data_IF_576142390010
#
_entry.id   IF_576142390010
#
_cell.length_a   1.000
_cell.length_b   1.000
_cell.length_c   1.000
_cell.angle_alpha   90.00
_cell.angle_beta   90.00
_cell.angle_gamma   90.00
#
_symmetry.space_group_name_H-M   'P 1'
#
loop_
_entity.id
_entity.type
_entity.pdbx_description
1 polymer ?
#
# COMPACT_ATOMS: atom_id res chain seq x y z
N UNK A 1 0.23 -18.86 20.54
CA UNK A 1 0.10 -20.21 19.94
C UNK A 1 1.46 -19.68 18.55
N UNK A 2 2.25 -20.42 18.21
CA UNK A 2 3.40 -19.78 17.36
C UNK A 2 2.49 -20.54 15.86
N UNK A 3 1.91 -19.81 14.93
CA UNK A 3 1.42 -20.63 13.39
C UNK A 3 2.80 -20.47 12.74
N UNK A 4 2.94 -22.10 12.53
CA UNK A 4 3.92 -22.39 11.42
C UNK A 4 3.96 -21.08 10.12
N UNK A 5 4.85 -21.19 9.80
CA UNK A 5 4.92 -19.94 8.30
C UNK A 5 4.47 -20.97 7.13
N UNK A 6 3.82 -22.12 7.02
CA UNK A 6 3.16 -22.82 6.28
C UNK A 6 2.33 -22.20 6.22
N UNK A 7 1.46 -22.66 7.14
CA UNK A 7 0.09 -22.14 8.16
C UNK A 7 -0.03 -20.82 7.66
N UNK A 8 0.77 -19.98 8.05
CA UNK A 8 -0.03 -18.90 7.79
C UNK A 8 0.25 -17.85 6.01
N UNK A 9 1.39 -18.15 5.28
CA UNK A 9 1.48 -18.36 4.28
C UNK A 9 -0.11 -18.83 3.35
N UNK A 10 -0.19 -20.21 3.76
CA UNK A 10 -1.74 -20.47 3.31
C UNK A 10 -2.78 -20.00 3.44
N UNK A 11 -3.04 -19.42 4.52
CA UNK A 11 -4.00 -18.39 5.31
C UNK A 11 -4.29 -17.19 4.27
N UNK A 12 -2.76 -16.65 4.40
CA UNK A 12 -2.57 -15.24 3.44
C UNK A 12 -3.34 -15.04 1.89
N UNK A 13 -2.57 -16.31 1.24
CA UNK A 13 -2.71 -17.39 -0.15
C UNK A 13 -4.90 -17.05 0.01
N UNK A 14 -5.46 -18.08 0.87
CA UNK A 14 -7.02 -17.84 1.26
C UNK A 14 -7.70 -16.90 1.00
N UNK A 15 -6.77 -15.93 2.05
CA UNK A 15 -7.76 -14.69 1.95
C UNK A 15 -7.73 -13.55 1.05
N UNK A 16 -6.66 -13.28 0.76
CA UNK A 16 -5.84 -11.94 -0.05
C UNK A 16 -5.48 -12.76 -1.88
N UNK A 17 -5.12 -12.92 -1.93
CA UNK A 17 -3.98 -14.23 -3.32
C UNK A 17 -5.23 -14.19 -4.50
N UNK A 18 -6.62 -13.82 -4.22
CA UNK A 18 -7.25 -13.31 -5.61
C UNK A 18 -8.38 -12.07 -5.23
N UNK A 19 -8.83 -11.67 -6.42
CA UNK A 19 -9.50 -10.40 -6.38
C UNK A 19 -11.21 -11.02 -5.74
N UNK A 20 -11.44 -12.21 -6.33
CA UNK A 20 -12.79 -13.01 -5.65
C UNK A 20 -12.87 -13.13 -4.20
N UNK A 21 -11.18 -13.36 -3.72
CA UNK A 21 -10.91 -13.34 -1.91
C UNK A 21 -11.24 -12.06 -1.14
N UNK A 22 -10.83 -10.77 -2.11
CA UNK A 22 -10.99 -9.49 -2.08
C UNK A 22 -12.33 -8.72 -2.01
N UNK A 23 -13.12 -9.66 -3.04
CA UNK A 23 -14.41 -9.05 -3.16
C UNK A 23 -14.12 -7.57 -4.25
N UNK A 24 -13.35 -7.85 -5.29
CA UNK A 24 -13.39 -6.73 -5.90
C UNK A 24 -13.78 -6.38 -6.97
N UNK A 25 -14.83 -5.61 -7.47
CA UNK A 25 -15.85 -5.25 -8.29
C UNK A 25 -15.61 -4.12 -8.99
N UNK A 26 -16.15 -3.96 -10.01
CA UNK A 26 -15.98 -2.87 -10.89
C UNK A 26 -16.84 -1.68 -10.74
N UNK A 27 -16.35 -0.44 -10.79
CA UNK A 27 -17.68 0.53 -10.51
C UNK A 27 -17.13 1.80 -11.53
N UNK A 28 -18.87 1.97 -12.13
CA UNK A 28 -18.27 2.87 -13.28
C UNK A 28 -18.37 4.51 -12.57
N UNK A 29 -18.28 5.36 -13.40
CA UNK A 29 -18.20 6.81 -13.05
C UNK A 29 -19.03 7.32 -12.20
N UNK A 30 -20.47 7.09 -12.63
CA UNK A 30 -21.87 7.20 -11.77
C UNK A 30 -21.84 5.84 -10.22
N UNK A 31 -20.88 5.49 -9.87
CA UNK A 31 -20.51 4.56 -9.21
C UNK A 31 -21.43 3.95 -9.04
N UNK A 32 -22.09 3.03 -9.76
CA UNK A 32 -22.79 1.69 -10.09
C UNK A 32 -21.74 0.90 -9.93
N UNK A 33 -22.07 -0.24 -8.91
CA UNK A 33 -21.02 -1.46 -9.03
C UNK A 33 -21.35 -2.52 -9.69
N UNK A 34 -20.44 -3.58 -10.40
CA UNK A 34 -20.54 -4.57 -11.24
C UNK A 34 -19.66 -5.42 -10.82
N UNK A 35 -19.99 -7.03 -10.35
CA UNK A 35 -18.52 -8.19 -10.73
C UNK A 35 -17.81 -7.98 -11.93
N UNK A 36 -16.82 -8.44 -11.53
CA UNK A 36 -15.53 -8.41 -12.80
C UNK A 36 -16.52 -9.15 -13.78
N UNK A 37 -17.01 -9.93 -14.32
CA UNK A 37 -17.74 -10.57 -15.15
C UNK A 37 -18.61 -10.05 -15.77
N UNK A 38 -19.42 -9.15 -15.32
CA UNK A 38 -20.04 -8.35 -15.43
C UNK A 38 -19.88 -7.23 -16.07
N UNK A 39 -18.38 -6.73 -16.00
CA UNK A 39 -17.75 -5.59 -16.34
C UNK A 39 -17.01 -6.12 -17.59
N UNK A 40 -16.97 -7.74 -17.63
CA UNK A 40 -16.03 -7.96 -18.58
C UNK A 40 -16.80 -8.05 -20.01
N UNK A 41 -18.01 -8.48 -19.56
CA UNK A 41 -19.14 -8.61 -20.38
C UNK A 41 -19.82 -7.45 -21.23
N UNK A 42 -19.45 -6.27 -20.48
CA UNK A 42 -20.12 -4.72 -21.00
C UNK A 42 -18.70 -4.44 -21.72
N UNK A 43 -17.62 -4.57 -21.21
CA UNK A 43 -16.18 -4.24 -22.23
C UNK A 43 -16.28 -4.75 -23.62
N UNK A 44 -16.57 -6.12 -23.28
CA UNK A 44 -16.85 -7.08 -24.70
C UNK A 44 -17.62 -6.58 -25.62
N UNK A 45 -18.49 -6.25 -24.90
CA UNK A 45 -20.18 -5.40 -25.94
C UNK A 45 -19.60 -4.00 -26.31
N UNK A 46 -19.00 -3.23 -25.91
CA UNK A 46 -18.69 -2.28 -26.22
C UNK A 46 -17.39 -1.95 -26.52
N UNK A 47 -16.32 -2.30 -26.48
CA UNK A 47 -15.30 -1.64 -27.16
C UNK A 47 -14.51 -0.54 -26.02
N UNK A 48 -14.62 0.26 -27.48
CA UNK A 48 -14.14 1.53 -26.90
C UNK A 48 -14.98 2.13 -26.52
N UNK A 49 -16.66 1.90 -27.02
CA UNK A 49 -17.58 2.38 -26.01
C UNK A 49 -18.12 2.54 -24.46
N UNK A 50 -16.88 1.60 -23.99
CA UNK A 50 -17.55 0.46 -22.60
C UNK A 50 -17.31 2.68 -21.73
N UNK A 51 -18.07 2.81 -21.01
CA UNK A 51 -17.77 3.79 -19.97
C UNK A 51 -16.49 3.13 -18.98
N UNK A 52 -15.69 4.43 -18.73
CA UNK A 52 -14.51 4.01 -18.01
C UNK A 52 -14.82 3.16 -16.65
N UNK A 53 -14.54 1.92 -16.17
CA UNK A 53 -14.44 1.49 -15.39
C UNK A 53 -13.52 1.22 -14.34
N UNK A 54 -13.27 1.40 -12.51
CA UNK A 54 -12.59 1.24 -12.00
C UNK A 54 -13.12 -0.25 -11.15
N UNK A 55 -11.86 -0.54 -11.17
CA UNK A 55 -11.23 -1.65 -9.91
C UNK A 55 -11.56 -1.22 -8.83
N UNK A 56 -12.64 -1.54 -7.52
CA UNK A 56 -12.72 -1.14 -6.37
C UNK A 56 -12.70 -2.30 -5.36
N UNK A 57 -12.34 -1.96 -3.75
CA UNK A 57 -12.58 -3.09 -2.82
C UNK A 57 -14.12 -2.74 -2.52
N UNK A 58 -14.34 -3.80 -1.61
CA UNK A 58 -16.07 -3.36 -0.70
C UNK A 58 -16.63 -2.16 -0.64
N UNK A 59 -15.57 -1.47 0.48
CA UNK A 59 -15.40 -0.44 0.97
C UNK A 59 -15.44 0.78 -0.08
N UNK A 60 -15.46 0.93 -1.33
CA UNK A 60 -15.07 1.44 -2.35
C UNK A 60 -13.38 2.25 -2.31
N UNK A 61 -12.75 1.71 -2.22
CA UNK A 61 -11.52 2.35 -1.87
C UNK A 61 -11.12 1.69 -3.54
N UNK A 62 -9.96 2.18 -4.18
CA UNK A 62 -9.34 2.04 -5.27
C UNK A 62 -8.44 0.53 -5.45
N UNK A 63 -8.92 -0.41 -6.13
CA UNK A 63 -8.03 -1.81 -6.16
C UNK A 63 -6.95 -1.51 -6.94
N UNK A 64 -6.53 -0.24 -7.29
CA UNK A 64 -5.10 -0.41 -8.23
C UNK A 64 -3.89 0.54 -7.14
N UNK A 65 -4.47 0.88 -5.94
CA UNK A 65 -3.43 1.67 -4.84
C UNK A 65 -3.09 0.63 -3.97
N UNK A 66 -1.89 0.34 -3.95
CA UNK A 66 -0.61 -0.55 -3.26
C UNK A 66 -1.32 -0.59 -1.54
N UNK A 67 -1.18 0.61 -1.00
CA UNK A 67 -2.14 1.54 0.16
C UNK A 67 -3.22 0.69 1.07
N UNK A 68 -4.24 0.23 -0.10
CA UNK A 68 -5.58 0.05 0.13
C UNK A 68 -5.28 -1.49 0.29
N UNK A 69 -4.68 -2.49 -0.36
CA UNK A 69 -4.46 -3.33 0.39
C UNK A 69 -3.49 -3.92 1.07
N UNK A 70 -2.59 -3.01 1.70
CA UNK A 70 -2.11 -3.06 2.95
C UNK A 70 -3.17 -2.74 3.87
N UNK A 71 -4.14 -1.63 3.77
CA UNK A 71 -5.47 -1.65 4.95
C UNK A 71 -6.10 -2.70 4.93
N UNK A 72 -6.59 -3.57 4.25
CA UNK A 72 -7.44 -4.43 3.70
C UNK A 72 -6.62 -5.40 4.83
N UNK A 73 -5.75 -5.44 4.82
CA UNK A 73 -4.52 -7.18 5.54
C UNK A 73 -4.38 -6.47 7.06
N UNK A 74 -4.13 -5.21 7.38
CA UNK A 74 -4.28 -4.61 8.30
C UNK A 74 -5.30 -4.73 9.51
N UNK A 75 -6.66 -4.85 8.69
CA UNK A 75 -8.30 -4.80 9.32
C UNK A 75 -8.34 -6.51 9.66
N UNK A 76 -7.66 -7.24 8.49
CA UNK A 76 -8.20 -8.19 9.04
C UNK A 76 -7.47 -9.36 9.84
N UNK A 77 -6.12 -8.49 10.33
CA UNK A 77 -5.39 -8.84 11.12
C UNK A 77 -4.96 -8.30 12.57
N UNK A 78 -6.11 -7.63 13.00
CA UNK A 78 -6.22 -6.33 13.89
C UNK A 78 -4.71 -6.61 15.25
N UNK A 79 -3.97 -6.22 15.65
CA UNK A 79 -2.73 -5.80 16.64
C UNK A 79 -0.98 -6.41 16.19
N UNK A 80 -1.45 -7.20 15.04
CA UNK A 80 -0.79 -7.87 14.40
C UNK A 80 0.27 -7.22 13.37
N UNK A 81 -0.31 -6.02 12.64
CA UNK A 81 0.34 -5.66 11.13
C UNK A 81 0.99 -4.23 10.81
N UNK A 82 2.00 -4.14 10.99
CA UNK A 82 2.25 -2.63 10.58
C UNK A 82 2.24 -2.58 9.39
N UNK A 83 1.63 -1.17 8.74
CA UNK A 83 1.29 -0.90 7.30
C UNK A 83 3.20 0.05 7.06
N UNK A 84 3.96 -0.66 6.54
CA UNK A 84 5.33 0.50 6.09
C UNK A 84 5.38 0.44 5.05
N UNK A 85 6.43 1.46 3.53
CA UNK A 85 6.39 1.93 2.60
C UNK A 85 7.56 2.54 2.11
N UNK A 86 7.70 2.70 1.40
CA UNK A 86 9.24 3.71 0.98
C UNK A 86 8.61 4.77 -0.72
N UNK A 87 9.39 5.74 -0.90
CA UNK A 87 9.32 6.20 -1.86
C UNK A 87 10.54 5.69 -3.15
N UNK A 88 10.25 5.62 -3.81
CA UNK A 88 11.48 4.62 -4.98
C UNK A 88 12.87 5.49 -5.02
N UNK A 89 12.91 6.87 -4.82
CA UNK A 89 13.82 7.84 -4.69
C UNK A 89 15.25 7.88 -3.51
N UNK A 90 14.16 6.77 -2.25
CA UNK A 90 15.31 6.86 -1.17
C UNK A 90 15.44 5.18 -1.15
N UNK A 91 15.20 4.61 -2.06
CA UNK A 91 15.49 3.04 -2.08
C UNK A 91 15.72 2.78 -3.71
N UNK A 92 16.59 3.57 -3.97
CA UNK A 92 16.89 2.96 -5.88
C UNK A 92 17.54 1.51 -6.04
N UNK A 93 17.83 1.05 -4.72
CA UNK A 93 17.68 -0.30 -4.92
C UNK A 93 17.11 -1.53 -4.78
N UNK A 94 15.75 -1.30 -4.90
CA UNK A 94 14.25 -2.05 -4.86
C UNK A 94 14.33 -2.17 -5.97
N UNK A 95 13.50 -3.29 -6.54
CA UNK A 95 13.04 -3.50 -8.18
C UNK A 95 11.78 -2.72 -8.70
N UNK A 96 11.18 -2.08 -7.45
CA UNK A 96 10.11 -1.42 -7.71
C UNK A 96 10.82 0.19 -8.63
N UNK A 97 11.74 0.34 -8.20
CA UNK A 97 12.52 1.77 -8.80
C UNK A 97 13.32 0.83 -10.10
N UNK A 98 13.97 0.16 -9.86
CA UNK A 98 14.97 -0.23 -10.90
C UNK A 98 14.23 -0.78 -12.27
N UNK A 99 12.80 -1.23 -12.10
CA UNK A 99 11.54 -1.69 -13.42
C UNK A 99 11.04 -1.03 -13.59
N UNK A 100 11.16 0.43 -12.59
CA UNK A 100 9.95 1.63 -12.65
C UNK A 100 8.43 0.69 -12.76
N UNK A 101 8.01 -0.18 -12.13
CA UNK A 101 6.84 -0.62 -12.31
C UNK A 101 5.77 -0.12 -11.24
N UNK A 102 6.12 0.77 -10.62
CA UNK A 102 5.73 1.56 -9.72
C UNK A 102 5.92 2.97 -9.21
N UNK A 103 5.76 3.90 -10.10
CA UNK A 103 6.71 5.02 -9.94
C UNK A 103 7.48 5.97 -8.61
N UNK A 104 5.93 5.73 -7.74
CA UNK A 104 6.07 6.82 -6.46
C UNK A 104 6.28 6.19 -5.08
N UNK A 105 6.75 4.95 -5.26
CA UNK A 105 7.33 4.12 -3.93
C UNK A 105 6.36 3.12 -4.14
N UNK A 106 5.80 2.42 -2.63
CA UNK A 106 5.09 1.11 -2.41
C UNK A 106 5.08 0.69 -1.12
N UNK A 107 3.78 1.01 -0.45
CA UNK A 107 3.36 0.46 0.57
C UNK A 107 2.55 -1.06 0.71
N UNK A 108 3.14 -1.58 1.94
CA UNK A 108 2.99 -2.84 2.32
C UNK A 108 2.78 -3.05 3.37
N UNK A 109 1.93 -4.05 4.05
CA UNK A 109 1.77 -4.62 5.38
C UNK A 109 3.02 -5.60 6.04
N UNK A 110 3.55 -5.22 7.00
CA UNK A 110 4.70 -6.52 7.88
C UNK A 110 3.70 -7.03 8.86
N UNK A 111 3.37 -8.33 9.08
CA UNK A 111 3.01 -9.32 10.19
C UNK A 111 3.78 -9.94 11.37
N UNK A 112 3.70 -9.44 12.38
CA UNK A 112 4.42 -9.81 13.60
C UNK A 112 5.67 -9.57 13.55
N UNK A 113 6.32 -8.47 12.72
CA UNK A 113 7.80 -7.99 12.47
C UNK A 113 8.70 -9.10 11.47
N UNK A 114 7.35 -10.10 10.78
CA UNK A 114 8.82 -11.28 10.00
C UNK A 114 7.74 -11.58 8.88
N UNK A 115 6.54 -11.23 8.59
CA UNK A 115 6.06 -11.76 7.04
C UNK A 115 5.82 -10.02 6.65
N UNK A 116 6.29 -10.24 5.22
CA UNK A 116 5.54 -9.98 4.29
C UNK A 116 4.21 -9.92 3.45
N UNK A 117 3.40 -8.92 3.78
CA UNK A 117 2.34 -9.44 2.77
C UNK A 117 1.48 -8.36 2.14
N UNK A 118 1.89 -8.62 0.27
CA UNK A 118 1.78 -7.75 -0.39
C UNK A 118 1.00 -8.78 -1.50
N UNK A 119 -0.60 -8.27 -1.73
CA UNK A 119 -1.15 -9.16 -2.89
C UNK A 119 -1.10 -8.06 -4.34
N UNK A 120 -0.93 -6.96 -3.62
CA UNK A 120 -0.72 -5.99 -4.97
C UNK A 120 0.55 -6.28 -5.84
N UNK A 121 1.43 -6.63 -5.48
CA UNK A 121 2.66 -7.53 -6.36
C UNK A 121 2.06 -8.70 -7.31
N UNK A 122 1.18 -9.28 -7.04
CA UNK A 122 0.74 -10.34 -7.88
C UNK A 122 -0.85 -9.36 -9.00
N UNK A 123 -1.59 -9.07 -7.71
CA UNK A 123 -2.54 -8.94 -8.58
C UNK A 123 -3.02 -7.21 -9.68
N UNK A 124 -1.79 -6.63 -9.01
CA UNK A 124 -2.00 -5.58 -9.73
C UNK A 124 -0.38 -5.30 -10.96
N UNK A 125 0.42 -5.55 -10.20
CA UNK A 125 1.95 -5.03 -10.58
C UNK A 125 2.07 -6.52 -11.27
N UNK A 126 1.16 -7.77 -11.24
CA UNK A 126 1.85 -8.49 -12.18
C UNK A 126 3.56 -9.30 -12.05
N UNK A 127 4.30 -8.90 -11.30
CA UNK A 127 5.77 -9.40 -10.69
C UNK A 127 6.19 -10.49 -9.81
N UNK A 128 5.06 -10.80 -8.88
CA UNK A 128 5.31 -11.76 -8.22
C UNK A 128 4.10 -12.87 -8.39
N UNK A 129 4.86 -13.94 -8.17
CA UNK A 129 3.53 -15.05 -7.57
C UNK A 129 3.40 -15.13 -6.41
N UNK A 130 3.99 -14.76 -5.56
CA UNK A 130 4.17 -14.92 -3.98
C UNK A 130 3.91 -13.38 -3.53
N UNK A 131 3.01 -13.56 -2.68
CA UNK A 131 1.45 -12.59 -1.92
C UNK A 131 2.43 -12.51 -0.56
N UNK A 132 3.17 -13.72 0.07
CA UNK A 132 3.69 -13.83 1.86
C UNK A 132 4.91 -14.47 1.89
N UNK A 133 5.57 -13.81 2.64
CA UNK A 133 7.47 -13.78 2.25
C UNK A 133 7.75 -14.19 3.83
N UNK A 134 8.33 -15.11 4.34
CA UNK A 134 8.77 -15.00 5.77
C UNK A 134 10.42 -14.39 5.81
N UNK A 135 10.44 -13.35 6.06
CA UNK A 135 12.10 -12.78 6.39
C UNK A 135 13.07 -13.27 7.20
N UNK A 136 12.19 -14.60 7.99
CA UNK A 136 13.59 -15.77 8.82
C UNK A 136 13.54 -16.66 7.40
N UNK A 137 12.91 -17.08 6.46
CA UNK A 137 13.03 -17.76 5.54
C UNK A 137 14.03 -17.41 4.28
N UNK A 138 15.45 -17.87 4.02
CA UNK A 138 17.05 -17.64 3.38
C UNK A 138 16.13 -16.91 2.17
N UNK A 139 15.48 -17.96 0.91
CA UNK A 139 14.55 -17.15 -0.24
C UNK A 139 13.75 -16.38 -0.22
N UNK A 140 13.14 -16.31 0.85
CA UNK A 140 12.02 -14.84 1.26
C UNK A 140 12.67 -13.84 1.41
N UNK A 141 13.91 -13.89 2.36
CA UNK A 141 14.46 -12.54 2.79
C UNK A 141 15.06 -11.86 1.13
N UNK A 142 15.56 -12.92 0.38
CA UNK A 142 16.41 -12.33 -0.95
C UNK A 142 14.90 -11.96 -1.77
N UNK A 143 13.73 -12.75 -1.79
CA UNK A 143 13.22 -11.74 -2.76
C UNK A 143 12.65 -10.61 -2.54
N UNK A 144 12.55 -10.66 -0.95
CA UNK A 144 11.97 -9.41 -0.13
C UNK A 144 12.75 -8.18 -0.78
N UNK A 145 14.36 -8.35 -0.62
CA UNK A 145 15.20 -8.05 -0.10
C UNK A 145 15.15 -7.00 -1.93
N UNK A 146 14.95 -7.91 -2.72
CA UNK A 146 14.89 -7.69 -4.58
C UNK A 146 14.06 -7.26 -4.51
N UNK A 147 12.79 -7.01 -4.52
CA UNK A 147 11.53 -6.55 -4.36
C UNK A 147 11.36 -5.21 -3.71
N UNK A 148 11.64 -5.47 -2.69
CA UNK A 148 11.33 -4.27 -1.36
C UNK A 148 12.34 -3.28 -1.20
N UNK A 149 13.80 -3.29 -1.56
CA UNK A 149 14.80 -2.91 -1.13
C UNK A 149 15.80 -3.28 0.97
N UNK A 150 16.40 -2.73 1.39
CA UNK A 150 16.58 -2.69 2.23
C UNK A 150 15.22 -2.09 3.67
N UNK A 151 15.44 -3.02 4.43
CA UNK A 151 14.45 -2.51 5.48
C UNK A 151 14.85 -1.08 6.28
N UNK A 152 16.07 -0.62 6.19
CA UNK A 152 16.44 0.59 6.83
C UNK A 152 15.46 1.71 6.02
N UNK A 153 15.33 1.57 4.69
CA UNK A 153 14.95 2.60 3.83
C UNK A 153 13.10 2.30 3.98
N UNK A 154 12.12 1.42 4.91
CA UNK A 154 11.18 1.60 4.60
C UNK A 154 10.39 2.13 6.18
N UNK A 155 9.43 3.02 6.01
CA UNK A 155 8.45 3.66 6.94
C UNK A 155 7.52 3.36 6.96
N UNK A 156 7.30 4.04 8.30
CA UNK A 156 5.84 3.51 8.84
C UNK A 156 5.07 4.53 8.24
N UNK A 157 3.95 4.11 7.66
CA UNK A 157 2.77 5.01 6.61
C UNK A 157 2.33 5.88 7.58
N UNK A 158 2.53 6.41 8.97
CA UNK A 158 2.06 7.73 9.68
C UNK A 158 3.03 8.84 9.10
N UNK A 159 4.49 8.01 9.10
CA UNK A 159 5.74 8.61 8.61
C UNK A 159 5.57 8.95 7.22
N UNK A 160 4.95 8.33 6.18
CA UNK A 160 4.65 8.33 4.47
C UNK A 160 3.98 9.32 4.61
N UNK A 161 2.83 9.51 5.24
CA UNK A 161 1.44 10.26 4.46
C UNK A 161 1.95 11.76 5.02
N UNK A 162 2.95 11.61 5.76
CA UNK A 162 3.73 12.89 6.30
C UNK A 162 4.66 13.81 5.20
N UNK A 163 4.84 12.69 4.33
CA UNK A 163 5.92 13.57 3.39
C UNK A 163 5.59 13.59 1.92
N UNK A 164 4.15 13.22 1.53
CA UNK A 164 3.16 13.21 0.85
C UNK A 164 2.09 14.35 0.59
N UNK A 165 2.10 15.17 2.09
CA UNK A 165 1.39 16.09 1.72
C UNK A 165 1.81 17.92 2.32
N UNK A 166 2.93 17.54 1.13
CA UNK A 166 3.72 19.52 1.10
C UNK A 166 3.98 19.23 -0.50
N UNK A 167 2.79 20.03 -1.00
CA UNK A 167 2.20 21.57 -1.99
C UNK A 167 2.28 22.39 -1.14
N UNK A 168 3.52 23.42 -0.27
CA UNK A 168 4.11 24.74 -0.39
C UNK A 168 2.99 24.63 1.10
N UNK A 169 2.96 24.92 2.71
CA UNK A 169 2.70 25.89 3.56
C UNK A 169 3.80 26.30 3.78
N UNK A 170 4.59 26.92 4.18
CA UNK A 170 5.79 28.28 4.66
C UNK A 170 5.35 27.89 5.99
N UNK A 171 6.83 27.35 6.36
CA UNK A 171 7.00 28.01 7.84
C UNK A 171 6.67 29.08 8.47
N UNK A 172 5.77 29.74 8.98
CA UNK A 172 5.70 30.60 10.05
C UNK A 172 5.81 30.75 11.23
N UNK A 173 7.26 30.36 11.80
CA UNK A 173 7.58 31.04 13.23
C UNK A 173 8.27 32.14 12.79
N UNK A 174 8.67 33.63 13.42
CA UNK A 174 8.12 33.49 15.42
C UNK A 174 7.26 34.78 15.75
N UNK A 175 7.25 34.45 16.66
CA UNK A 175 6.20 35.46 17.42
C UNK A 175 6.88 35.15 19.09
N UNK A 176 8.59 34.83 19.24
CA UNK A 176 9.06 35.46 20.84
C UNK A 176 8.10 36.90 21.51
N UNK A 177 6.90 36.16 22.16
CA UNK A 177 7.05 37.31 23.23
C UNK A 177 7.57 37.79 24.37
N UNK A 178 8.56 39.12 23.66
CA UNK A 178 8.76 40.09 25.25
C UNK A 178 8.06 40.95 25.44
N UNK A 179 7.83 41.02 26.84
CA UNK A 179 6.80 42.15 27.48
C UNK A 179 7.06 43.23 27.54
N UNK A 180 6.78 43.65 27.89
CA UNK A 180 6.62 45.52 27.66
C UNK A 180 7.31 45.75 28.98
N UNK A 181 8.55 46.38 28.69
CA UNK A 181 9.51 47.15 30.10
C UNK A 181 9.06 48.40 30.07
N UNK A 182 8.64 49.00 31.19
CA UNK A 182 8.59 50.01 31.89
C UNK A 182 9.43 51.47 30.82
N UNK A 183 8.57 52.53 30.57
CA UNK A 183 9.01 53.53 30.48
C UNK A 183 8.79 54.81 31.71
N UNK A 184 8.54 54.96 32.45
CA UNK A 184 8.89 56.33 32.80
C UNK A 184 9.72 57.39 33.71
N UNK A 185 10.76 58.03 32.78
CA UNK A 185 11.55 58.48 34.03
C UNK A 185 11.30 59.89 33.88
N UNK A 186 10.96 60.54 34.83
CA UNK A 186 11.37 61.96 35.50
C UNK A 186 10.34 62.26 36.58
#
# INVERSE_FOLDING_TARGET
MTISSASFAQYVEERFGSDASLKIEFSDLDGRRMSLEEGDTLYKALGDDCPDLVSVFPDGLSATVCTNYAIHVFRALPDRVVIVGFANVDNPTSRAEREEFHPEGHDFAVVDDRFVVDPWVRLVAGVSQQICFDIHNERDAALVLDLYGPRACWKHLSEVMRCHLTPGVRHADPATSVPPGSTQSR
#
